data_IF_895389239551
#
_entry.id   IF_895389239551
#
_cell.length_a   1.000
_cell.length_b   1.000
_cell.length_c   1.000
_cell.angle_alpha   90.00
_cell.angle_beta   90.00
_cell.angle_gamma   90.00
#
_symmetry.space_group_name_H-M   'P 1'
#
loop_
_entity.id
_entity.type
_entity.pdbx_description
1 polymer ?
#
# COMPACT_ATOMS: atom_id res chain seq x y z
N UNK A 1 -6.03 50.80 8.80
CA UNK A 1 -7.73 50.28 7.70
C UNK A 1 -7.58 48.99 7.82
N UNK A 2 -8.35 48.24 9.09
CA UNK A 2 -8.61 46.38 9.48
C UNK A 2 -9.77 46.57 8.54
N UNK A 3 -10.07 45.11 7.99
CA UNK A 3 -11.41 44.56 7.78
C UNK A 3 -10.76 43.34 6.74
N UNK A 4 -11.01 42.18 8.03
CA UNK A 4 -12.21 41.27 7.73
C UNK A 4 -11.69 40.17 7.18
N UNK A 5 -11.92 38.64 7.84
CA UNK A 5 -12.04 37.59 7.84
C UNK A 5 -13.47 37.53 6.62
N UNK A 6 -13.26 36.07 6.11
CA UNK A 6 -14.22 34.64 5.58
C UNK A 6 -13.72 33.74 4.96
N UNK A 7 -13.61 32.29 5.68
CA UNK A 7 -14.37 31.97 6.13
C UNK A 7 -14.78 30.83 4.82
N UNK A 8 -15.23 29.44 5.04
CA UNK A 8 -15.78 28.51 4.00
C UNK A 8 -14.95 27.68 2.77
N UNK A 9 -14.77 26.76 2.84
CA UNK A 9 -15.74 25.74 2.95
C UNK A 9 -15.18 24.16 3.45
N UNK A 10 -15.14 23.71 4.32
CA UNK A 10 -14.76 21.81 3.79
C UNK A 10 -15.65 20.86 3.56
N UNK A 11 -15.05 20.42 2.30
CA UNK A 11 -15.95 19.91 1.34
C UNK A 11 -16.02 18.45 2.18
N UNK A 12 -16.92 17.71 2.38
CA UNK A 12 -17.41 16.41 3.55
C UNK A 12 -17.33 15.38 1.79
N UNK A 13 -16.52 14.70 2.16
CA UNK A 13 -16.65 13.64 0.63
C UNK A 13 -17.76 12.75 1.28
N UNK A 14 -18.62 12.56 1.54
CA UNK A 14 -19.59 11.43 2.03
C UNK A 14 -19.56 10.54 0.89
N UNK A 15 -19.19 9.35 0.97
CA UNK A 15 -19.69 8.16 0.09
C UNK A 15 -20.35 7.00 1.00
N UNK A 16 -21.51 6.37 0.44
CA UNK A 16 -22.36 6.00 1.37
C UNK A 16 -21.78 4.72 1.02
N UNK A 17 -22.17 3.65 1.62
CA UNK A 17 -22.23 2.37 1.64
C UNK A 17 -22.99 1.56 1.02
N UNK A 18 -22.74 0.77 -0.13
CA UNK A 18 -23.62 -0.01 -0.86
C UNK A 18 -22.59 -1.80 -0.58
N UNK A 19 -23.40 -2.00 0.07
CA UNK A 19 -23.29 -3.48 0.29
C UNK A 19 -23.67 -4.53 -0.30
N UNK A 20 -23.10 -4.80 -1.31
CA UNK A 20 -23.70 -6.02 -2.43
C UNK A 20 -22.42 -7.10 -2.30
N UNK A 21 -23.21 -7.87 -1.34
CA UNK A 21 -22.42 -9.09 -1.39
C UNK A 21 -22.45 -9.99 -2.91
N UNK A 22 -21.19 -10.63 -3.15
CA UNK A 22 -21.18 -11.14 -4.31
C UNK A 22 -20.13 -12.37 -4.29
N UNK A 23 -20.88 -13.02 -4.10
CA UNK A 23 -20.49 -14.44 -3.30
C UNK A 23 -20.19 -15.66 -4.50
N UNK A 24 -18.81 -15.19 -5.00
CA UNK A 24 -18.06 -15.92 -5.65
C UNK A 24 -16.58 -16.31 -5.11
N UNK A 25 -16.78 -17.41 -4.38
CA UNK A 25 -15.49 -17.93 -3.61
C UNK A 25 -15.33 -19.00 -4.47
N UNK A 26 -13.84 -18.47 -4.44
CA UNK A 26 -13.00 -18.73 -5.43
C UNK A 26 -12.45 -20.56 -5.26
N UNK A 27 -13.11 -21.45 -6.07
CA UNK A 27 -12.98 -23.08 -5.48
C UNK A 27 -11.71 -22.83 -5.80
N UNK A 28 -11.13 -23.48 -4.96
CA UNK A 28 -9.29 -24.51 -5.61
C UNK A 28 -9.63 -25.75 -5.97
N UNK A 29 -10.23 -25.84 -7.13
CA UNK A 29 -10.20 -27.49 -7.90
C UNK A 29 -8.74 -27.30 -8.91
N UNK A 30 -8.15 -28.20 -7.62
CA UNK A 30 -6.47 -28.43 -8.37
C UNK A 30 -5.68 -27.19 -8.78
N UNK A 31 -4.16 -27.34 -9.28
CA UNK A 31 -3.28 -26.46 -9.25
C UNK A 31 -3.21 -24.93 -9.62
N UNK A 32 -4.02 -24.67 -9.51
CA UNK A 32 -4.53 -23.02 -10.05
C UNK A 32 -5.46 -22.68 -9.71
N UNK A 33 -5.56 -21.57 -9.65
CA UNK A 33 -6.60 -19.86 -9.56
C UNK A 33 -7.39 -19.66 -10.78
N UNK A 34 -8.40 -19.73 -10.27
CA UNK A 34 -9.83 -19.30 -11.35
C UNK A 34 -9.28 -17.51 -11.00
N UNK A 35 -9.31 -17.15 -12.38
CA UNK A 35 -8.78 -15.03 -12.08
C UNK A 35 -10.39 -14.72 -12.22
N UNK A 36 -11.06 -13.93 -11.04
CA UNK A 36 -12.05 -13.18 -10.98
C UNK A 36 -12.32 -12.16 -11.75
N UNK A 37 -13.41 -12.49 -12.85
CA UNK A 37 -14.26 -11.56 -13.85
C UNK A 37 -13.92 -10.29 -13.51
N UNK A 38 -14.23 -9.82 -11.84
CA UNK A 38 -14.30 -8.58 -11.84
C UNK A 38 -13.02 -8.38 -10.48
N UNK A 39 -12.20 -7.77 -11.07
CA UNK A 39 -11.16 -7.53 -10.52
C UNK A 39 -10.46 -5.91 -10.52
N UNK A 40 -10.86 -5.04 -8.98
CA UNK A 40 -10.17 -3.64 -8.96
C UNK A 40 -8.85 -3.56 -10.25
N UNK A 41 -8.54 -2.61 -10.82
CA UNK A 41 -7.70 -2.33 -11.96
C UNK A 41 -6.36 -2.56 -11.19
N UNK A 42 -6.24 -2.14 -10.23
CA UNK A 42 -5.03 -1.79 -9.50
C UNK A 42 -4.50 -3.54 -8.81
N UNK A 43 -5.07 -4.31 -8.43
CA UNK A 43 -5.28 -5.67 -8.54
C UNK A 43 -4.67 -6.64 -9.65
N UNK A 44 -5.77 -6.12 -10.71
CA UNK A 44 -5.55 -6.77 -11.86
C UNK A 44 -4.07 -6.38 -12.62
N UNK A 45 -3.92 -5.26 -12.36
CA UNK A 45 -2.14 -4.41 -12.53
C UNK A 45 -1.33 -5.11 -11.83
N UNK A 46 -1.20 -5.05 -10.72
CA UNK A 46 -0.28 -5.88 -9.77
C UNK A 46 -0.41 -7.40 -9.77
N UNK A 47 -1.37 -7.79 -10.26
CA UNK A 47 -1.31 -9.47 -10.49
C UNK A 47 -0.16 -10.14 -11.45
N UNK A 48 1.15 -11.09 -10.69
CA UNK A 48 1.99 -11.25 -12.16
C UNK A 48 1.54 -12.33 -13.03
N UNK A 49 0.52 -12.21 -14.15
CA UNK A 49 -0.03 -12.74 -15.16
C UNK A 49 0.69 -12.69 -16.55
N UNK A 50 0.80 -13.84 -17.03
CA UNK A 50 0.92 -13.81 -18.58
C UNK A 50 -0.05 -13.83 -19.81
N UNK A 51 -0.18 -12.93 -20.25
CA UNK A 51 -1.17 -13.12 -21.56
C UNK A 51 -1.83 -14.31 -21.28
N UNK A 52 -1.18 -15.16 -21.62
CA UNK A 52 -2.05 -16.81 -21.43
C UNK A 52 -2.60 -17.38 -20.49
N UNK A 53 -2.26 -16.58 -19.33
CA UNK A 53 -3.23 -17.04 -17.49
C UNK A 53 -4.42 -15.65 -17.63
N UNK A 54 -4.69 -14.49 -18.87
CA UNK A 54 -6.06 -13.92 -18.58
C UNK A 54 -6.75 -14.33 -20.14
N UNK A 55 -6.10 -15.30 -21.11
CA UNK A 55 -7.14 -16.01 -22.09
C UNK A 55 -7.44 -17.41 -21.10
N UNK A 56 -6.60 -18.19 -20.72
CA UNK A 56 -7.45 -19.24 -20.11
C UNK A 56 -8.03 -19.05 -18.85
N UNK A 57 -8.04 -17.44 -18.29
CA UNK A 57 -8.50 -17.42 -16.81
C UNK A 57 -8.46 -18.27 -15.46
N UNK A 58 -7.01 -18.79 -15.90
CA UNK A 58 -6.74 -19.80 -14.43
C UNK A 58 -5.14 -19.32 -14.77
N UNK A 59 -4.92 -19.20 -13.36
CA UNK A 59 -3.08 -18.87 -12.97
C UNK A 59 -2.71 -19.61 -12.60
N UNK A 60 -1.44 -20.26 -12.29
CA UNK A 60 -0.81 -21.38 -11.33
C UNK A 60 -0.66 -20.82 -9.64
N UNK A 61 -0.48 -19.51 -9.87
CA UNK A 61 0.32 -18.93 -8.47
C UNK A 61 0.01 -17.22 -8.80
N UNK A 62 -0.66 -16.93 -7.62
CA UNK A 62 -1.07 -15.47 -7.15
C UNK A 62 0.61 -14.67 -6.76
N UNK A 63 0.80 -13.98 -7.65
CA UNK A 63 2.32 -13.41 -7.32
C UNK A 63 2.07 -12.11 -7.34
N UNK A 64 2.28 -11.20 -6.57
CA UNK A 64 2.38 -9.66 -6.68
C UNK A 64 3.48 -9.48 -7.79
N UNK A 65 3.39 -8.46 -8.75
CA UNK A 65 4.61 -8.05 -9.70
C UNK A 65 5.63 -7.40 -9.07
N UNK A 66 5.45 -6.45 -8.15
CA UNK A 66 6.41 -5.89 -7.27
C UNK A 66 6.89 -6.37 -6.09
N UNK A 67 6.34 -7.36 -5.69
CA UNK A 67 6.91 -8.47 -4.84
C UNK A 67 6.92 -9.85 -5.05
N UNK A 68 7.59 -10.37 -6.07
CA UNK A 68 7.62 -11.53 -6.52
C UNK A 68 8.25 -12.88 -5.77
N UNK A 69 8.70 -12.29 -4.62
CA UNK A 69 8.93 -12.98 -3.39
C UNK A 69 7.74 -13.41 -2.36
N UNK A 70 6.71 -12.65 -2.67
CA UNK A 70 5.43 -13.01 -1.89
C UNK A 70 4.49 -13.68 -2.59
N UNK A 71 4.22 -15.05 -2.25
CA UNK A 71 3.07 -15.91 -2.90
C UNK A 71 1.76 -15.99 -1.83
N UNK A 72 0.55 -15.77 -2.98
CA UNK A 72 -0.17 -16.04 -2.02
C UNK A 72 -1.01 -17.08 -1.91
N UNK A 73 -1.94 -17.71 -1.01
CA UNK A 73 -2.63 -19.29 -1.21
C UNK A 73 -4.06 -18.26 -1.51
N UNK A 74 -4.86 -17.67 -1.64
CA UNK A 74 -6.02 -17.36 -1.46
C UNK A 74 -5.79 -15.88 -2.14
N UNK A 75 -7.07 -15.80 -3.33
CA UNK A 75 -7.13 -14.11 -3.93
C UNK A 75 -7.39 -13.17 -2.76
N UNK A 76 -8.10 -13.41 -1.78
CA UNK A 76 -8.11 -12.30 -0.79
C UNK A 76 -7.05 -11.93 -0.11
N UNK A 77 -5.86 -12.80 0.29
CA UNK A 77 -4.56 -12.90 0.45
C UNK A 77 -3.86 -11.83 -0.28
N UNK A 78 -3.92 -11.89 -1.54
CA UNK A 78 -3.34 -11.08 -2.75
C UNK A 78 -3.74 -9.78 -2.70
N UNK A 79 -5.23 -9.45 -2.58
CA UNK A 79 -6.17 -8.28 -2.51
C UNK A 79 -5.55 -7.46 -1.38
N UNK A 80 -5.31 -8.00 -0.10
CA UNK A 80 -5.27 -7.71 1.27
C UNK A 80 -3.64 -7.08 1.08
N UNK A 81 -3.13 -7.89 0.22
CA UNK A 81 -1.27 -7.45 0.11
C UNK A 81 -1.40 -6.14 -0.86
N UNK A 82 -2.29 -6.15 -2.13
CA UNK A 82 -2.41 -5.38 -2.91
C UNK A 82 -2.54 -3.89 -2.27
N UNK A 83 -3.78 -3.83 -1.60
CA UNK A 83 -3.99 -3.04 -0.81
C UNK A 83 -3.36 -2.37 0.51
N UNK A 84 -2.68 -2.71 1.32
CA UNK A 84 -2.47 -2.83 2.57
C UNK A 84 -0.64 -2.80 2.46
N UNK A 85 0.22 -3.02 1.50
CA UNK A 85 1.57 -3.32 1.59
C UNK A 85 2.21 -1.90 1.64
N UNK A 86 3.37 -2.12 2.54
CA UNK A 86 4.17 -0.56 2.65
C UNK A 86 5.46 -0.49 1.72
N UNK A 87 5.52 -1.81 0.87
CA UNK A 87 6.35 -1.90 0.08
C UNK A 87 5.68 -0.67 -1.25
N UNK A 88 4.84 -0.90 -1.68
CA UNK A 88 4.07 0.11 -3.32
C UNK A 88 2.63 0.61 -2.66
N UNK A 89 2.39 1.37 -1.21
CA UNK A 89 1.16 1.99 -1.12
C UNK A 89 0.18 2.97 -1.84
N UNK A 90 -0.68 1.97 -1.61
CA UNK A 90 -2.07 3.03 -2.44
C UNK A 90 -2.06 4.65 -2.13
N UNK A 91 -2.29 4.07 -0.68
CA UNK A 91 -2.42 5.07 -0.02
C UNK A 91 -1.40 5.74 1.60
N UNK A 92 -1.24 6.24 2.30
CA UNK A 92 -0.16 7.13 3.59
C UNK A 92 -1.15 7.43 4.10
N UNK A 93 -0.89 7.33 5.61
CA UNK A 93 -1.13 7.70 6.57
C UNK A 93 -0.07 8.18 7.67
N UNK A 94 0.18 9.71 7.88
CA UNK A 94 0.99 10.18 8.74
C UNK A 94 0.87 10.17 10.03
N UNK A 95 1.93 9.69 11.67
CA UNK A 95 1.77 10.51 12.45
C UNK A 95 2.08 11.66 12.30
N UNK A 96 1.26 12.72 13.13
CA UNK A 96 1.02 13.84 13.24
C UNK A 96 2.45 14.31 14.34
N UNK A 97 2.78 13.57 15.50
CA UNK A 97 4.00 13.87 15.98
C UNK A 97 5.43 13.43 15.35
N UNK A 98 6.06 12.55 14.45
CA UNK A 98 7.09 12.29 13.99
C UNK A 98 7.09 12.44 12.60
N UNK A 99 5.81 12.34 11.81
CA UNK A 99 5.75 12.51 10.26
C UNK A 99 6.29 10.94 9.72
N UNK A 100 6.38 9.68 10.73
CA UNK A 100 5.98 8.58 9.74
C UNK A 100 5.27 8.47 9.21
N UNK A 101 5.36 8.00 8.32
CA UNK A 101 4.19 7.18 7.30
C UNK A 101 4.04 5.55 8.03
N UNK A 102 2.47 5.29 7.29
CA UNK A 102 1.94 3.99 7.98
C UNK A 102 0.93 3.67 6.22
N UNK A 103 1.24 2.46 5.46
CA UNK A 103 0.56 2.08 4.58
C UNK A 103 -1.58 1.66 4.93
N UNK A 104 -0.98 1.88 6.61
CA UNK A 104 -2.85 0.91 7.12
C UNK A 104 -3.19 2.11 7.79
N UNK A 105 -3.86 2.65 8.24
CA UNK A 105 -5.22 3.17 9.32
C UNK A 105 -4.91 2.30 10.51
N UNK A 106 -4.83 1.55 10.81
CA UNK A 106 -4.71 0.53 12.03
C UNK A 106 -3.44 0.38 12.90
N UNK A 107 -2.42 0.67 11.48
CA UNK A 107 -0.79 0.73 12.29
C UNK A 107 -0.62 1.85 13.05
N UNK A 108 -1.12 3.01 12.23
CA UNK A 108 -0.92 4.52 12.61
C UNK A 108 -1.78 4.45 13.94
N UNK A 109 -2.91 4.38 14.19
CA UNK A 109 -3.82 3.56 15.42
C UNK A 109 -2.73 2.91 16.30
N UNK A 110 -2.47 1.81 16.23
CA UNK A 110 -1.51 1.45 17.33
C UNK A 110 -0.33 2.20 17.78
N UNK A 111 0.36 2.89 16.69
CA UNK A 111 1.41 3.67 16.54
C UNK A 111 1.13 4.93 17.67
N UNK A 112 -0.05 5.73 17.24
CA UNK A 112 -0.03 6.60 18.41
C UNK A 112 -1.16 6.07 19.54
N UNK A 113 -1.25 5.40 19.75
CA UNK A 113 -1.34 4.16 21.14
C UNK A 113 -0.21 3.95 22.05
N UNK A 114 0.87 3.47 21.93
CA UNK A 114 1.95 2.72 22.58
C UNK A 114 2.92 4.44 22.36
N UNK A 115 3.03 5.51 21.58
CA UNK A 115 3.25 6.17 21.31
C UNK A 115 5.08 6.21 21.64
N UNK A 116 6.29 5.72 20.96
CA UNK A 116 7.60 5.08 20.95
C UNK A 116 8.19 6.80 21.69
N UNK A 117 8.80 6.13 22.61
CA UNK A 117 9.51 7.51 22.66
C UNK A 117 10.62 8.25 21.40
N UNK A 118 10.94 7.39 20.67
CA UNK A 118 11.49 8.34 18.98
C UNK A 118 10.41 8.35 18.68
N UNK A 119 9.27 8.72 18.63
CA UNK A 119 7.87 9.62 18.20
C UNK A 119 8.04 10.59 18.81
N UNK A 120 7.90 10.64 20.06
CA UNK A 120 7.71 11.90 21.45
C UNK A 120 8.93 12.66 21.01
N UNK A 121 10.52 11.71 21.02
CA UNK A 121 11.68 12.90 20.83
C UNK A 121 11.63 13.67 19.41
N UNK A 122 10.87 13.11 18.46
CA UNK A 122 10.96 14.57 16.81
C UNK A 122 10.35 15.63 17.19
N UNK A 123 10.87 16.68 16.71
CA UNK A 123 10.43 17.81 16.49
C UNK A 123 8.86 18.44 15.77
N UNK A 124 8.47 19.18 15.44
CA UNK A 124 7.34 19.57 14.98
C UNK A 124 7.68 19.58 13.36
N UNK A 125 9.16 20.66 13.72
CA UNK A 125 9.50 21.19 12.31
C UNK A 125 9.75 19.80 11.57
N UNK A 126 10.50 18.72 11.90
CA UNK A 126 11.27 17.45 11.34
C UNK A 126 10.11 16.60 10.87
N UNK A 127 8.88 16.83 12.01
CA UNK A 127 7.82 16.18 11.62
C UNK A 127 6.90 16.55 10.48
N UNK A 128 7.04 18.09 10.39
CA UNK A 128 6.45 18.04 8.53
C UNK A 128 7.51 18.48 7.45
N UNK A 129 8.63 18.49 7.54
CA UNK A 129 9.92 18.53 6.18
C UNK A 129 9.82 16.30 5.99
N UNK A 130 9.87 15.32 7.26
CA UNK A 130 9.46 14.04 6.44
C UNK A 130 8.11 13.66 6.07
N UNK A 131 6.92 14.63 6.60
CA UNK A 131 5.79 14.50 6.05
C UNK A 131 5.82 15.15 4.18
N UNK A 132 6.60 16.20 4.00
CA UNK A 132 6.43 16.99 2.62
C UNK A 132 7.36 15.89 2.43
N UNK A 133 8.50 15.69 2.42
CA UNK A 133 9.30 14.57 1.41
C UNK A 133 8.93 13.40 1.00
N UNK A 134 8.63 12.56 2.09
CA UNK A 134 7.58 11.18 2.41
C UNK A 134 6.32 11.42 1.26
N UNK A 135 5.66 12.41 1.57
CA UNK A 135 4.65 12.50 0.02
C UNK A 135 4.84 12.82 -1.38
N UNK A 136 6.12 13.69 -1.52
CA UNK A 136 6.68 14.06 -2.98
C UNK A 136 7.43 12.40 -3.24
N UNK A 137 7.90 11.87 -2.33
CA UNK A 137 8.43 10.71 -2.81
C UNK A 137 7.17 9.22 -3.03
N UNK A 138 5.91 9.61 -2.81
CA UNK A 138 4.98 8.81 -2.82
C UNK A 138 4.28 8.63 -4.09
N UNK A 139 3.79 9.70 -4.39
CA UNK A 139 3.38 10.58 -5.97
C UNK A 139 4.57 10.37 -7.10
N UNK A 140 5.60 10.66 -7.01
CA UNK A 140 6.67 9.86 -7.70
C UNK A 140 6.20 8.66 -8.35
N UNK A 141 6.90 7.87 -6.67
CA UNK A 141 6.69 6.30 -7.05
C UNK A 141 4.89 5.92 -7.45
N UNK A 142 3.98 6.66 -7.10
CA UNK A 142 2.87 6.45 -7.62
C UNK A 142 2.89 6.48 -9.48
N UNK A 143 3.40 7.60 -9.86
CA UNK A 143 3.86 7.98 -11.66
C UNK A 143 4.66 6.63 -11.87
N UNK A 144 5.84 6.24 -11.46
CA UNK A 144 6.10 5.08 -11.68
C UNK A 144 5.54 3.71 -11.91
N UNK A 145 4.90 4.03 -10.90
CA UNK A 145 3.68 2.56 -11.15
C UNK A 145 2.95 2.29 -12.28
N UNK A 146 2.50 3.57 -12.52
CA UNK A 146 1.73 3.36 -13.59
C UNK A 146 1.71 3.67 -14.46
N UNK A 147 3.20 4.23 -14.58
CA UNK A 147 3.73 3.95 -15.94
C UNK A 147 4.89 2.28 -16.26
N UNK A 148 5.59 1.67 -15.01
CA UNK A 148 5.40 0.22 -14.95
C UNK A 148 4.48 -0.68 -15.36
N UNK A 149 3.53 -0.33 -15.15
CA UNK A 149 2.03 -0.98 -15.56
C UNK A 149 1.24 -1.44 -16.66
N UNK A 150 1.82 0.47 -17.96
CA UNK A 150 1.21 0.54 -18.74
C UNK A 150 2.06 0.09 -19.79
N UNK A 151 3.60 0.20 -19.19
CA UNK A 151 4.93 -0.09 -20.42
C UNK A 151 5.39 -1.27 -20.58
N UNK A 152 5.25 -1.90 -19.30
CA UNK A 152 6.06 -3.36 -18.67
C UNK A 152 7.28 -2.61 -18.37
N UNK A 153 7.83 -1.38 -18.01
CA UNK A 153 9.11 -1.05 -17.77
C UNK A 153 9.35 -1.35 -15.91
N UNK A 154 10.46 -2.02 -15.10
CA UNK A 154 10.39 -1.71 -14.23
C UNK A 154 10.76 -0.59 -13.14
N UNK A 155 9.47 -0.84 -12.47
CA UNK A 155 9.16 0.13 -11.29
C UNK A 155 10.92 0.65 -10.46
N UNK A 156 11.57 0.24 -10.48
CA UNK A 156 12.65 0.42 -9.49
C UNK A 156 12.78 0.00 -8.06
N UNK A 157 13.47 0.66 -7.15
CA UNK A 157 13.21 0.09 -6.06
C UNK A 157 11.86 0.59 -5.24
N UNK A 158 11.65 -0.39 -4.72
CA UNK A 158 9.82 -0.13 -3.42
C UNK A 158 9.81 0.69 -3.25
N UNK A 159 8.78 1.27 -2.57
CA UNK A 159 8.51 2.37 -1.88
C UNK A 159 9.20 3.07 -0.48
N UNK A 160 9.14 1.50 0.36
CA UNK A 160 9.60 1.18 1.67
C UNK A 160 10.69 1.23 1.84
N UNK A 161 11.88 0.56 0.61
CA UNK A 161 13.14 1.42 0.85
C UNK A 161 13.35 2.87 0.36
N UNK A 162 13.31 2.96 -0.39
CA UNK A 162 13.30 4.55 -0.84
C UNK A 162 13.29 5.24 0.58
N UNK A 163 12.11 4.99 1.27
CA UNK A 163 11.58 6.31 2.34
C UNK A 163 12.72 5.42 3.88
N UNK A 164 13.26 4.36 3.82
CA UNK A 164 14.37 3.71 4.77
C UNK A 164 15.64 3.86 4.27
N UNK A 165 16.15 4.50 3.92
CA UNK A 165 17.30 4.96 2.94
C UNK A 165 17.54 6.30 3.30
N UNK A 166 16.32 7.07 3.14
CA UNK A 166 16.18 8.32 3.52
C UNK A 166 15.96 9.30 5.15
N UNK A 167 15.09 7.89 5.90
CA UNK A 167 14.98 8.39 6.90
C UNK A 167 15.10 6.74 8.20
N UNK A 168 16.61 6.80 8.08
CA UNK A 168 17.34 5.55 8.57
C UNK A 168 16.54 5.63 10.11
N UNK A 169 16.71 6.78 10.73
CA UNK A 169 16.57 6.41 12.11
C UNK A 169 14.85 6.72 12.35
N UNK A 170 13.96 6.76 11.55
CA UNK A 170 12.43 6.49 11.12
C UNK A 170 12.08 5.95 12.85
N UNK A 171 10.97 6.56 13.38
CA UNK A 171 10.14 5.91 14.50
C UNK A 171 9.79 4.95 14.43
N UNK A 172 9.73 3.84 13.24
CA UNK A 172 9.08 2.45 12.82
C UNK A 172 10.00 1.78 12.81
N UNK A 173 10.09 1.22 14.00
CA UNK A 173 11.06 -0.42 14.22
C UNK A 173 10.41 -1.38 12.68
N UNK A 174 11.16 -1.71 11.71
CA UNK A 174 10.80 -2.45 10.39
C UNK A 174 10.10 -3.33 10.95
N UNK A 175 8.75 -3.19 10.24
CA UNK A 175 7.95 -4.38 10.09
C UNK A 175 9.10 -5.99 9.57
N UNK A 176 8.61 -6.41 10.57
CA UNK A 176 9.30 -7.86 10.54
C UNK A 176 9.35 -7.94 8.70
N UNK A 177 10.88 -8.36 8.48
CA UNK A 177 11.19 -8.75 6.72
C UNK A 177 10.25 -10.24 7.03
N UNK A 178 9.07 -10.23 6.38
CA UNK A 178 8.56 -11.30 5.93
C UNK A 178 9.73 -12.23 5.08
N UNK A 179 10.56 -12.74 5.99
CA UNK A 179 12.01 -13.71 5.70
C UNK A 179 11.10 -14.88 6.07
N UNK A 180 10.92 -16.06 4.79
CA UNK A 180 9.68 -16.94 5.32
C UNK A 180 9.39 -17.41 6.04
N UNK A 181 8.38 -17.79 6.65
CA UNK A 181 8.41 -19.32 6.90
C UNK A 181 8.34 -20.03 6.04
N UNK A 182 9.63 -20.64 6.03
CA UNK A 182 9.88 -22.13 5.88
C UNK A 182 9.54 -22.76 6.64
N UNK A 183 8.43 -23.64 6.28
CA UNK A 183 8.11 -24.80 7.01
C UNK A 183 8.87 -25.74 6.68
N UNK A 184 10.03 -26.46 7.72
CA UNK A 184 10.62 -27.50 7.77
C UNK A 184 9.86 -28.43 8.15
#
# INVERSE_FOLDING_TARGET
MAETVKERAEVVYGVEGGAEEDSNEGHTMGEHFWIPKRLKDRHRALLLATKADWDSRTIGQLKCRLCPRAGFGTWEDFKRHCDAMEAHPLCIHFCERCGDFFARADSLKRHKKSMPDRCIKVTSGMAKVKRKETTRLHEEFKGRLERCLRTGEEIGKPFAVIIRELFPDSSKKGCREQQGRGKS
#
